data_IF_047470438622
#
_entry.id   IF_047470438622
#
_cell.length_a   1.000
_cell.length_b   1.000
_cell.length_c   1.000
_cell.angle_alpha   90.00
_cell.angle_beta   90.00
_cell.angle_gamma   90.00
#
_symmetry.space_group_name_H-M   'P 1'
#
loop_
_entity.id
_entity.type
_entity.pdbx_description
1 polymer ?
#
# COMPACT_ATOMS: atom_id res chain seq x y z
N UNK A 1 4.24 8.62 -6.17
CA UNK A 1 4.58 7.44 -5.34
C UNK A 1 3.08 6.51 -4.69
N UNK A 2 3.04 5.34 -4.38
CA UNK A 2 2.09 4.56 -3.88
C UNK A 2 2.40 3.45 -2.57
N UNK A 3 1.36 3.24 -1.72
CA UNK A 3 1.47 2.75 -0.63
C UNK A 3 3.09 1.45 -0.32
N UNK A 4 3.28 1.14 -1.79
CA UNK A 4 4.02 -0.45 -1.71
C UNK A 4 5.46 0.37 -1.59
N UNK A 5 5.42 1.62 -2.17
CA UNK A 5 7.56 2.18 -2.06
C UNK A 5 7.72 2.61 -0.64
N UNK A 6 6.41 3.34 -0.15
CA UNK A 6 6.75 3.64 1.20
C UNK A 6 6.88 2.35 2.02
N UNK A 7 5.91 1.35 2.03
CA UNK A 7 5.87 0.42 2.57
C UNK A 7 7.94 -0.39 2.93
N UNK A 8 8.56 -0.27 1.46
CA UNK A 8 9.21 -0.84 1.12
C UNK A 8 10.32 -0.17 1.94
N UNK A 9 10.35 1.28 1.54
CA UNK A 9 11.66 1.85 2.58
C UNK A 9 11.29 1.58 3.80
N UNK A 10 10.00 1.79 4.30
CA UNK A 10 9.91 1.77 5.91
C UNK A 10 10.54 0.10 6.04
N UNK A 11 9.96 -0.72 5.45
CA UNK A 11 10.46 -1.89 5.70
C UNK A 11 12.20 -2.18 5.80
N UNK A 12 12.57 -1.76 5.01
CA UNK A 12 14.20 -1.74 4.56
C UNK A 12 14.58 -0.96 5.71
N UNK A 13 14.45 -0.23 6.31
CA UNK A 13 15.09 0.63 7.38
C UNK A 13 14.91 0.22 8.79
N UNK A 14 14.01 -0.34 8.90
CA UNK A 14 13.52 -1.18 10.12
C UNK A 14 14.32 -2.74 9.89
N UNK A 15 14.35 -3.23 8.97
CA UNK A 15 15.43 -4.23 9.02
C UNK A 15 16.78 -4.17 9.13
N UNK A 16 17.61 -2.98 8.75
CA UNK A 16 18.53 -2.17 9.13
C UNK A 16 18.76 -2.07 10.57
N UNK A 17 18.28 -1.41 11.32
CA UNK A 17 17.80 -1.21 12.41
C UNK A 17 17.90 -2.43 13.32
N UNK A 18 17.30 -3.38 13.23
CA UNK A 18 17.33 -4.40 13.99
C UNK A 18 18.37 -5.48 13.34
N UNK A 19 19.36 -5.14 12.70
CA UNK A 19 21.04 -5.44 12.34
C UNK A 19 20.99 -6.53 11.14
N UNK A 20 19.89 -6.36 10.43
CA UNK A 20 20.18 -7.06 8.97
C UNK A 20 20.95 -6.00 7.44
N UNK A 21 21.71 -6.84 7.10
CA UNK A 21 22.22 -5.81 5.69
C UNK A 21 21.10 -6.05 5.00
N UNK A 22 20.22 -4.94 4.76
CA UNK A 22 19.53 -4.75 3.29
C UNK A 22 19.18 -3.15 2.90
N UNK A 23 19.07 -3.74 1.74
CA UNK A 23 19.58 -2.85 0.82
C UNK A 23 18.41 -2.51 -0.31
N UNK A 24 18.15 -1.32 -1.10
CA UNK A 24 16.76 -1.12 -2.10
C UNK A 24 17.65 -1.12 -3.25
N UNK A 25 16.73 -1.62 -4.58
CA UNK A 25 17.17 -1.81 -5.90
C UNK A 25 15.86 -0.99 -6.35
N UNK A 26 16.20 0.41 -7.03
CA UNK A 26 15.31 1.18 -7.51
C UNK A 26 15.20 0.60 -9.33
N UNK A 27 14.44 0.04 -9.79
CA UNK A 27 14.47 -0.90 -11.12
C UNK A 27 13.97 0.73 -11.82
N UNK A 28 13.71 1.89 -11.67
CA UNK A 28 12.86 2.60 -12.97
C UNK A 28 12.85 4.37 -11.77
N UNK A 29 14.29 4.92 -11.65
CA UNK A 29 14.95 6.12 -10.99
C UNK A 29 13.52 7.23 -11.01
N UNK A 30 12.97 6.80 -12.85
CA UNK A 30 12.58 7.88 -13.31
C UNK A 30 10.70 8.41 -12.54
N UNK A 31 10.37 7.82 -11.57
CA UNK A 31 9.41 7.58 -10.88
C UNK A 31 9.45 7.81 -9.42
N UNK A 32 10.57 8.01 -9.05
CA UNK A 32 10.96 8.15 -7.89
C UNK A 32 10.83 9.65 -7.44
N UNK A 33 10.28 9.78 -6.29
CA UNK A 33 9.78 11.02 -5.16
C UNK A 33 11.12 11.28 -4.52
N UNK A 34 12.18 12.46 -5.14
CA UNK A 34 12.90 12.83 -4.35
C UNK A 34 12.59 13.26 -2.97
N UNK A 35 11.80 13.94 -2.65
CA UNK A 35 11.33 14.41 -1.18
C UNK A 35 11.37 12.74 0.00
N UNK A 36 10.53 11.79 -0.69
CA UNK A 36 10.21 10.94 0.30
C UNK A 36 11.40 9.79 0.13
N UNK A 37 12.31 9.98 -0.95
CA UNK A 37 13.82 9.27 -1.10
C UNK A 37 14.55 9.81 0.20
N UNK A 38 14.55 11.67 0.48
CA UNK A 38 15.35 12.35 1.37
C UNK A 38 14.96 11.96 2.42
N UNK A 39 13.82 11.47 3.13
CA UNK A 39 13.12 10.83 4.34
C UNK A 39 14.14 9.97 4.64
N UNK A 40 14.69 8.87 3.63
CA UNK A 40 15.53 7.63 3.86
C UNK A 40 16.61 7.66 3.51
N UNK A 41 17.56 8.81 3.57
CA UNK A 41 18.94 9.00 3.53
C UNK A 41 19.97 7.50 4.59
N UNK A 42 19.22 6.86 5.18
CA UNK A 42 20.31 5.82 6.15
C UNK A 42 20.06 4.77 5.26
N UNK A 43 18.72 4.67 4.05
CA UNK A 43 19.03 3.26 3.19
C UNK A 43 19.77 3.76 2.22
N UNK A 44 20.64 2.26 1.85
CA UNK A 44 21.22 2.88 0.80
C UNK A 44 20.33 2.41 -0.52
N UNK A 45 20.10 2.76 -1.53
CA UNK A 45 19.63 2.24 -2.56
C UNK A 45 20.08 2.50 -3.95
N UNK A 46 20.14 1.52 -4.68
CA UNK A 46 20.88 1.30 -6.00
C UNK A 46 19.48 1.98 -6.84
N UNK A 47 20.35 2.33 -7.93
CA UNK A 47 19.34 2.41 -9.35
C UNK A 47 19.86 2.00 -10.54
N UNK A 48 19.50 1.40 -11.29
CA UNK A 48 19.51 0.82 -12.39
C UNK A 48 20.00 2.00 -13.43
N UNK A 49 21.18 2.54 -14.05
CA UNK A 49 21.61 3.88 -14.97
C UNK A 49 20.81 4.07 -15.52
N UNK A 50 20.11 5.56 -15.52
CA UNK A 50 19.45 5.62 -16.73
C UNK A 50 19.97 6.24 -18.18
N UNK A 51 20.72 6.12 -18.58
CA UNK A 51 21.53 6.35 -19.50
C UNK A 51 21.13 5.66 -21.22
N UNK A 52 20.78 5.86 -21.91
CA UNK A 52 19.72 5.30 -23.14
C UNK A 52 18.61 4.93 -22.74
N UNK A 53 18.07 5.42 -21.42
CA UNK A 53 16.54 4.52 -21.35
C UNK A 53 15.63 4.95 -21.88
N UNK A 54 15.58 6.29 -22.54
CA UNK A 54 14.56 6.90 -23.05
C UNK A 54 14.50 5.92 -24.76
N UNK A 55 15.78 6.16 -25.33
CA UNK A 55 15.67 4.95 -26.46
C UNK A 55 15.50 3.78 -26.49
N UNK A 56 16.07 2.98 -25.17
CA UNK A 56 15.45 1.92 -25.47
C UNK A 56 13.52 1.56 -24.87
N UNK A 57 12.94 3.01 -23.99
CA UNK A 57 11.70 2.58 -24.03
C UNK A 57 11.04 2.82 -25.37
N UNK A 58 11.53 3.51 -26.16
CA UNK A 58 10.98 3.93 -27.04
C UNK A 58 11.09 2.72 -28.28
N UNK A 59 11.89 2.27 -28.36
CA UNK A 59 12.35 1.36 -29.08
C UNK A 59 11.35 -0.45 -28.41
N UNK A 60 11.43 -0.48 -27.10
CA UNK A 60 10.41 -1.23 -26.50
C UNK A 60 8.96 -1.33 -26.92
N UNK A 61 8.59 -0.03 -26.91
CA UNK A 61 7.11 0.72 -27.34
C UNK A 61 7.07 0.34 -29.18
N UNK A 62 7.72 0.77 -29.54
CA UNK A 62 7.30 0.31 -31.23
C UNK A 62 7.50 -1.44 -31.65
N UNK A 63 8.72 -1.98 -30.61
CA UNK A 63 8.20 -3.09 -30.61
C UNK A 63 7.47 -4.04 -30.54
N UNK A 64 6.65 -3.65 -29.39
CA UNK A 64 5.53 -3.97 -28.45
C UNK A 64 4.27 -3.63 -29.52
N UNK A 65 4.01 -2.83 -30.05
CA UNK A 65 3.25 -2.29 -31.66
C UNK A 65 3.11 -2.79 -32.55
N UNK A 66 4.34 -3.42 -32.89
CA UNK A 66 4.25 -4.82 -33.98
C UNK A 66 4.28 -6.05 -33.69
N UNK A 67 3.90 -6.26 -32.46
CA UNK A 67 3.86 -7.40 -32.04
C UNK A 67 5.27 -8.50 -31.18
N UNK A 68 6.41 -7.65 -31.33
CA UNK A 68 7.75 -8.19 -30.96
C UNK A 68 7.82 -7.50 -29.82
N UNK A 69 7.83 -8.24 -28.55
CA UNK A 69 8.42 -8.05 -27.11
C UNK A 69 9.95 -8.11 -26.95
N UNK A 70 10.56 -7.29 -27.29
CA UNK A 70 12.04 -6.88 -27.19
C UNK A 70 12.54 -6.71 -25.75
N UNK A 71 11.96 -6.39 -24.98
CA UNK A 71 12.24 -6.59 -23.46
C UNK A 71 13.55 -5.81 -23.12
N UNK A 72 14.29 -4.34 -23.70
CA UNK A 72 15.79 -4.00 -23.52
C UNK A 72 16.12 -4.09 -22.55
N UNK A 73 14.46 -2.74 -22.24
CA UNK A 73 14.76 -2.22 -20.67
C UNK A 73 15.13 -3.88 -19.72
N UNK A 74 14.46 -4.58 -19.63
CA UNK A 74 14.44 -5.82 -18.60
C UNK A 74 16.12 -6.37 -18.79
N UNK A 75 16.50 -6.47 -20.06
CA UNK A 75 18.00 -7.06 -20.59
C UNK A 75 19.05 -6.82 -19.99
N UNK A 76 18.87 -5.27 -20.13
CA UNK A 76 19.98 -3.86 -19.72
C UNK A 76 19.92 -4.16 -18.17
N UNK A 77 18.59 -4.08 -17.53
CA UNK A 77 18.43 -4.01 -15.92
C UNK A 77 18.88 -5.35 -15.75
N UNK A 78 18.68 -6.74 -16.00
CA UNK A 78 19.28 -8.01 -15.28
C UNK A 78 20.74 -8.12 -15.71
N UNK A 79 21.14 -7.71 -16.69
CA UNK A 79 22.79 -7.06 -16.83
C UNK A 79 23.24 -6.50 -15.81
N UNK A 80 22.74 -5.51 -15.52
CA UNK A 80 23.73 -4.64 -14.60
C UNK A 80 23.29 -5.64 -13.10
N UNK A 81 22.08 -5.96 -12.80
CA UNK A 81 21.88 -6.41 -11.36
C UNK A 81 22.76 -7.31 -11.26
N UNK A 82 23.25 -8.70 -12.44
CA UNK A 82 23.80 -9.78 -12.41
C UNK A 82 25.90 -9.12 -12.13
N UNK A 83 25.73 -7.88 -12.31
CA UNK A 83 27.33 -7.54 -12.45
C UNK A 83 27.02 -6.85 -10.35
N UNK A 84 26.37 -6.25 -10.34
CA UNK A 84 26.09 -5.62 -9.50
C UNK A 84 26.12 -6.08 -7.91
N UNK A 85 25.26 -6.72 -7.76
CA UNK A 85 23.98 -7.25 -6.76
C UNK A 85 24.18 -8.70 -6.68
N UNK A 86 24.29 -9.90 -7.71
CA UNK A 86 24.29 -11.46 -7.29
C UNK A 86 25.75 -12.09 -6.82
N UNK A 87 25.43 -12.77 -5.99
CA UNK A 87 26.05 -12.97 -5.38
C UNK A 87 26.43 -12.23 -4.07
N UNK A 88 25.69 -11.23 -3.65
CA UNK A 88 26.14 -10.46 -2.06
C UNK A 88 24.56 -10.47 -1.53
N UNK A 89 23.89 -11.12 -1.60
CA UNK A 89 22.79 -11.03 -1.11
C UNK A 89 22.40 -12.44 -1.29
N UNK A 90 21.83 -13.16 0.45
CA UNK A 90 21.06 -14.16 0.62
C UNK A 90 19.77 -14.41 -0.24
N UNK A 91 19.17 -13.30 0.15
CA UNK A 91 17.51 -13.46 -0.64
C UNK A 91 17.87 -11.62 -1.10
N UNK A 92 16.79 -11.95 -2.46
CA UNK A 92 16.39 -11.29 -3.30
C UNK A 92 14.84 -11.14 -3.06
N UNK A 93 14.43 -9.70 -2.39
CA UNK A 93 13.30 -9.51 -2.25
C UNK A 93 12.71 -8.75 -3.12
N UNK A 94 11.11 -8.86 -4.10
CA UNK A 94 10.86 -8.55 -5.28
C UNK A 94 8.94 -7.30 -4.57
N UNK A 95 8.79 -6.50 -5.06
CA UNK A 95 7.89 -5.93 -5.28
C UNK A 95 7.51 -5.44 -6.64
N UNK A 96 6.15 -5.82 -6.82
CA UNK A 96 5.33 -5.80 -8.32
C UNK A 96 6.12 -6.95 -9.25
N UNK A 97 4.62 -7.02 -10.31
CA UNK A 97 5.18 -8.26 -11.40
C UNK A 97 6.71 -7.59 -12.05
N UNK A 98 7.31 -6.23 -12.48
CA UNK A 98 8.15 -6.26 -12.97
C UNK A 98 9.73 -6.43 -12.42
N UNK A 99 9.51 -6.28 -11.28
CA UNK A 99 11.03 -7.00 -10.49
C UNK A 99 10.83 -8.45 -10.63
N UNK A 100 9.30 -8.96 -10.16
CA UNK A 100 9.59 -10.41 -10.34
C UNK A 100 9.85 -11.06 -11.62
N UNK A 101 9.58 -10.61 -12.56
CA UNK A 101 10.12 -11.19 -14.19
C UNK A 101 11.36 -10.85 -13.83
N UNK A 102 11.97 -9.96 -13.82
CA UNK A 102 13.55 -9.59 -14.04
C UNK A 102 14.10 -10.69 -13.59
N UNK A 103 13.73 -10.62 -12.02
CA UNK A 103 14.30 -11.47 -10.98
C UNK A 103 14.18 -13.29 -12.02
N UNK A 104 13.20 -13.61 -11.81
CA UNK A 104 12.77 -14.66 -12.61
C UNK A 104 14.00 -15.07 -13.49
N UNK A 105 13.92 -14.30 -14.73
CA UNK A 105 14.88 -14.57 -16.09
C UNK A 105 16.34 -14.60 -15.45
N UNK A 106 16.75 -13.87 -13.95
CA UNK A 106 18.24 -13.93 -13.56
C UNK A 106 18.18 -15.34 -13.36
N UNK A 107 17.27 -15.98 -12.51
CA UNK A 107 17.62 -17.34 -12.13
C UNK A 107 17.46 -18.30 -12.69
N UNK A 108 17.08 -18.22 -14.08
CA UNK A 108 17.88 -19.15 -15.11
C UNK A 108 19.32 -19.35 -15.27
N UNK A 109 19.93 -18.01 -15.33
CA UNK A 109 21.23 -17.80 -15.05
C UNK A 109 21.99 -18.17 -14.12
N UNK A 110 21.62 -17.62 -12.95
CA UNK A 110 21.81 -17.94 -11.76
C UNK A 110 20.72 -18.90 -10.84
N UNK A 111 20.69 -20.57 -10.81
CA UNK A 111 19.48 -20.93 -10.10
C UNK A 111 19.77 -21.01 -8.70
N UNK A 112 21.02 -20.61 -8.44
CA UNK A 112 21.13 -20.56 -6.42
C UNK A 112 20.22 -19.48 -6.09
N UNK A 113 19.98 -18.25 -6.85
CA UNK A 113 19.53 -17.10 -5.88
C UNK A 113 18.08 -17.42 -5.38
N UNK A 114 17.56 -16.82 -4.32
CA UNK A 114 16.56 -16.96 -3.89
C UNK A 114 15.91 -15.48 -3.94
N UNK A 115 14.80 -15.77 -3.95
CA UNK A 115 13.69 -14.95 -4.83
C UNK A 115 12.32 -15.13 -3.56
N UNK A 116 12.17 -14.17 -2.83
CA UNK A 116 10.75 -13.61 -2.36
C UNK A 116 9.99 -12.70 -3.20
N UNK A 117 8.50 -12.97 -3.24
CA UNK A 117 7.79 -11.85 -3.87
C UNK A 117 6.46 -11.43 -2.85
N UNK A 118 6.18 -9.83 -2.76
CA UNK A 118 5.43 -9.36 -1.89
C UNK A 118 4.74 -8.77 -2.93
N UNK A 119 3.38 -9.36 -2.62
CA UNK A 119 1.88 -8.62 -3.27
C UNK A 119 1.73 -7.48 -3.15
N UNK A 120 1.83 -6.09 -3.91
CA UNK A 120 0.95 -4.85 -3.79
C UNK A 120 -0.08 -4.54 -4.42
N UNK A 121 -0.95 -5.88 -4.94
CA UNK A 121 -1.88 -5.66 -6.24
C UNK A 121 -2.06 -7.10 -6.52
N UNK A 122 -3.35 -6.57 -7.30
CA UNK A 122 -4.21 -7.77 -8.01
C UNK A 122 -3.62 -8.30 -9.29
N UNK A 123 -2.96 -8.99 -9.46
CA UNK A 123 -2.59 -9.66 -10.39
C UNK A 123 -3.60 -10.33 -11.36
N UNK A 124 -4.90 -10.82 -10.71
CA UNK A 124 -6.14 -11.03 -11.86
C UNK A 124 -6.61 -9.56 -12.78
N UNK A 125 -6.10 -8.13 -12.15
CA UNK A 125 -6.56 -7.09 -13.24
C UNK A 125 -5.88 -6.84 -13.95
N UNK A 126 -4.14 -7.16 -14.08
CA UNK A 126 -3.78 -7.86 -15.50
C UNK A 126 -4.15 -8.23 -16.33
N UNK A 127 -4.72 -9.85 -15.75
CA UNK A 127 -4.94 -10.97 -16.79
C UNK A 127 -6.39 -10.34 -17.59
N UNK A 128 -6.67 -9.67 -16.62
CA UNK A 128 -8.85 -9.06 -16.99
C UNK A 128 -8.48 -7.72 -18.37
N UNK A 129 -7.22 -7.11 -17.80
CA UNK A 129 -6.60 -6.04 -18.60
C UNK A 129 -5.62 -6.42 -20.19
N UNK A 130 -5.26 -7.99 -19.61
CA UNK A 130 -4.85 -8.65 -20.84
C UNK A 130 -5.50 -8.81 -21.70
N UNK A 131 -7.06 -9.82 -21.32
CA UNK A 131 -7.97 -10.02 -22.45
C UNK A 131 -8.89 -9.15 -22.65
N UNK A 132 -8.42 -7.46 -22.67
CA UNK A 132 -8.82 -6.47 -23.57
C UNK A 132 -8.26 -6.17 -24.42
N UNK A 133 -8.48 -4.89 -25.41
CA UNK A 133 -7.66 -4.99 -26.43
C UNK A 133 -6.80 -3.39 -25.63
N UNK A 134 -6.18 -3.45 -25.15
CA UNK A 134 -5.50 -2.18 -24.38
C UNK A 134 -3.93 -3.60 -24.42
N UNK A 135 -4.21 -5.13 -24.71
CA UNK A 135 -2.53 -5.71 -24.60
C UNK A 135 -1.82 -5.67 -24.98
N UNK A 136 -1.29 -4.81 -26.09
CA UNK A 136 -0.07 -5.05 -26.61
C UNK A 136 0.92 -4.49 -25.54
N UNK A 137 1.02 -4.01 -24.75
CA UNK A 137 1.88 -3.82 -23.64
C UNK A 137 2.06 -5.14 -22.29
N UNK A 138 1.42 -6.60 -22.48
CA UNK A 138 1.27 -7.03 -21.79
C UNK A 138 1.34 -8.65 -22.48
N UNK A 139 2.06 -8.40 -23.51
CA UNK A 139 2.51 -9.83 -24.93
C UNK A 139 3.50 -10.94 -23.89
N UNK A 140 2.81 -12.15 -24.14
CA UNK A 140 2.94 -13.23 -23.35
C UNK A 140 2.57 -13.34 -21.82
N UNK A 141 2.40 -11.84 -21.18
CA UNK A 141 1.34 -12.47 -19.67
C UNK A 141 1.46 -13.70 -19.18
N UNK A 142 0.34 -14.66 -19.68
CA UNK A 142 -0.01 -15.50 -19.01
C UNK A 142 1.76 -16.39 -18.88
N UNK A 143 2.49 -16.78 -20.05
CA UNK A 143 4.06 -17.49 -20.11
C UNK A 143 4.73 -17.33 -19.08
N UNK A 144 4.77 -15.52 -18.90
CA UNK A 144 5.71 -14.83 -17.57
C UNK A 144 5.29 -15.29 -16.47
N UNK A 145 3.78 -14.84 -16.44
CA UNK A 145 3.29 -15.36 -14.87
C UNK A 145 3.60 -16.82 -14.69
N UNK A 146 3.08 -18.08 -15.47
CA UNK A 146 3.36 -18.90 -15.07
C UNK A 146 4.66 -19.11 -14.64
N UNK A 147 5.83 -18.90 -15.49
CA UNK A 147 7.22 -19.01 -15.37
C UNK A 147 7.51 -18.05 -13.76
N UNK A 148 6.96 -17.38 -13.75
CA UNK A 148 7.34 -16.71 -12.17
C UNK A 148 7.01 -16.86 -11.24
N UNK A 149 5.43 -17.62 -11.29
CA UNK A 149 5.10 -18.28 -10.17
C UNK A 149 6.12 -19.23 -9.72
N UNK A 150 6.79 -20.47 -10.77
CA UNK A 150 7.60 -21.51 -10.80
C UNK A 150 8.61 -21.11 -9.99
N UNK A 151 9.23 -19.56 -10.59
CA UNK A 151 10.43 -19.73 -10.37
C UNK A 151 10.56 -18.66 -8.47
N UNK A 152 9.68 -17.96 -8.10
CA UNK A 152 10.19 -17.12 -7.10
C UNK A 152 9.48 -18.41 -5.64
N UNK A 153 10.78 -18.58 -4.72
CA UNK A 153 10.68 -19.26 -3.57
C UNK A 153 9.71 -19.45 -2.96
N UNK A 154 9.05 -17.78 -2.68
CA UNK A 154 7.99 -18.03 -1.36
C UNK A 154 7.15 -16.37 -2.21
N UNK A 155 5.74 -16.86 -1.75
CA UNK A 155 5.15 -15.61 -1.86
C UNK A 155 4.58 -14.92 -0.43
N UNK A 156 4.12 -13.85 -0.45
CA UNK A 156 3.82 -13.29 1.19
C UNK A 156 2.71 -12.13 0.10
N UNK A 157 1.69 -12.50 0.83
CA UNK A 157 0.36 -12.22 0.68
C UNK A 157 -0.31 -10.46 1.84
N UNK A 158 -0.55 -9.39 1.79
CA UNK A 158 -0.80 -8.78 2.31
C UNK A 158 -1.98 -8.62 2.81
N UNK A 159 -3.10 -9.82 2.19
CA UNK A 159 -4.46 -9.82 2.83
C UNK A 159 -5.05 -11.29 2.54
N UNK A 160 -6.05 -11.44 2.92
CA UNK A 160 -7.02 -12.66 3.13
C UNK A 160 -7.57 -13.36 1.68
N UNK A 161 -8.19 -11.95 0.71
CA UNK A 161 -7.99 -12.12 -0.04
C UNK A 161 -6.83 -12.30 -1.53
N UNK A 162 -6.00 -12.01 -1.52
CA UNK A 162 -5.16 -11.94 -2.12
C UNK A 162 -4.41 -13.84 -2.02
N UNK A 163 -4.86 -13.78 -0.46
CA UNK A 163 -4.39 -15.32 -0.35
C UNK A 163 -5.11 -16.00 -0.89
N UNK A 164 -6.49 -15.96 -0.60
CA UNK A 164 -7.21 -16.65 -1.51
C UNK A 164 -7.53 -16.55 -3.14
N UNK A 165 -7.30 -15.89 -3.64
CA UNK A 165 -6.64 -15.27 -5.13
C UNK A 165 -5.30 -16.38 -5.80
N UNK A 166 -4.48 -16.59 -4.84
CA UNK A 166 -3.23 -17.14 -5.49
C UNK A 166 -3.43 -18.48 -5.51
N UNK A 167 -3.94 -18.55 -4.42
CA UNK A 167 -4.24 -20.29 -4.26
C UNK A 167 -4.92 -20.60 -5.25
N UNK A 168 -6.56 -20.17 -5.43
CA UNK A 168 -7.51 -20.54 -5.78
C UNK A 168 -7.19 -20.47 -7.75
N UNK A 169 -7.01 -19.27 -7.92
CA UNK A 169 -7.05 -18.62 -9.03
C UNK A 169 -6.06 -18.52 -10.01
N UNK A 170 -4.27 -18.52 -9.57
CA UNK A 170 -3.61 -18.52 -10.06
C UNK A 170 -2.47 -20.07 -10.05
N UNK A 171 -3.21 -20.85 -8.56
CA UNK A 171 -2.81 -22.09 -8.52
C UNK A 171 -1.37 -22.16 -7.82
N UNK A 172 -1.03 -21.21 -7.37
CA UNK A 172 0.18 -21.28 -6.35
C UNK A 172 0.14 -22.27 -5.04
N UNK A 173 1.39 -22.99 -4.93
CA UNK A 173 1.14 -23.99 -3.68
C UNK A 173 1.00 -23.20 -2.64
N UNK A 174 -0.10 -23.84 -1.77
CA UNK A 174 -0.18 -22.70 -0.72
C UNK A 174 1.17 -22.66 0.43
N UNK A 175 2.16 -24.08 0.53
CA UNK A 175 3.30 -24.10 1.09
C UNK A 175 4.13 -23.45 1.07
N UNK A 176 3.92 -23.05 -0.25
CA UNK A 176 4.88 -21.57 -0.73
C UNK A 176 4.22 -20.06 -0.36
N UNK A 177 3.25 -19.89 0.44
CA UNK A 177 2.45 -18.63 0.38
C UNK A 177 2.50 -18.41 1.92
N UNK A 178 2.97 -17.16 2.37
CA UNK A 178 3.25 -16.67 3.47
C UNK A 178 1.87 -15.53 3.69
N UNK A 179 1.03 -15.42 4.70
CA UNK A 179 0.69 -14.23 4.86
C UNK A 179 1.45 -13.20 5.80
N UNK A 180 1.86 -12.10 5.83
CA UNK A 180 2.60 -11.08 6.06
C UNK A 180 1.16 -9.73 5.80
N UNK A 181 0.94 -8.85 6.80
CA UNK A 181 0.56 -7.53 6.39
C UNK A 181 1.23 -6.75 6.25
N UNK A 182 1.11 -5.82 5.46
CA UNK A 182 1.86 -4.42 5.43
C UNK A 182 2.17 -3.41 7.04
N UNK A 183 3.51 -3.60 7.77
CA UNK A 183 3.88 -2.99 8.60
C UNK A 183 3.63 -1.61 8.45
N UNK A 184 3.84 -0.75 9.58
CA UNK A 184 3.99 0.88 9.65
C UNK A 184 4.61 0.97 10.83
N UNK A 185 5.43 2.02 10.56
CA UNK A 185 5.97 2.90 11.48
C UNK A 185 6.10 4.36 10.23
N UNK A 186 5.80 5.18 11.26
CA UNK A 186 6.08 6.76 10.64
C UNK A 186 7.65 7.09 10.60
N UNK A 187 7.31 8.10 9.37
CA UNK A 187 8.68 8.78 8.87
C UNK A 187 10.05 9.06 9.58
N UNK A 188 9.06 9.99 10.74
CA UNK A 188 9.48 10.56 11.92
C UNK A 188 8.57 10.74 13.49
N UNK A 189 9.37 11.18 14.58
CA UNK A 189 8.40 11.32 15.49
C UNK A 189 7.12 12.02 15.05
N UNK A 190 5.76 11.61 15.84
CA UNK A 190 4.44 12.40 15.50
C UNK A 190 4.58 13.14 16.78
N UNK A 191 3.92 14.89 16.92
CA UNK A 191 4.41 15.59 18.02
C UNK A 191 2.78 15.05 19.15
N UNK A 192 2.52 15.31 20.00
CA UNK A 192 1.21 15.67 20.42
C UNK A 192 0.82 16.06 20.24
N UNK A 193 -0.76 15.87 19.88
CA UNK A 193 -1.70 17.15 18.99
C UNK A 193 -2.35 17.57 20.53
N UNK A 194 -2.17 18.77 20.54
CA UNK A 194 -2.73 19.79 21.51
C UNK A 194 -4.37 20.27 20.93
N UNK A 195 -5.35 19.90 20.93
CA UNK A 195 -6.84 20.25 20.86
C UNK A 195 -7.09 21.40 21.48
N UNK A 196 -7.39 22.78 20.65
CA UNK A 196 -8.14 23.98 21.69
C UNK A 196 -9.63 22.87 22.42
N UNK A 197 -9.51 23.31 23.69
CA UNK A 197 -10.93 22.83 23.97
C UNK A 197 -12.28 23.32 23.54
N UNK A 198 -12.92 22.69 22.93
CA UNK A 198 -14.12 23.35 22.68
C UNK A 198 -13.78 23.61 21.24
N UNK A 199 -13.00 23.25 20.40
CA UNK A 199 -12.57 23.20 18.96
C UNK A 199 -14.19 22.02 18.38
N UNK A 200 -15.08 22.43 17.05
CA UNK A 200 -15.65 21.91 16.28
C UNK A 200 -14.93 20.13 15.94
N UNK A 201 -15.56 19.54 16.28
CA UNK A 201 -15.57 17.88 15.41
C UNK A 201 -15.09 18.17 14.01
N UNK A 202 -13.07 17.42 13.71
CA UNK A 202 -12.80 17.53 12.14
C UNK A 202 -12.77 16.47 12.06
N UNK A 203 -13.51 16.47 10.70
CA UNK A 203 -13.21 14.70 9.72
C UNK A 203 -12.17 15.18 9.03
N UNK A 204 -11.37 14.17 8.75
CA UNK A 204 -10.39 13.84 7.44
C UNK A 204 -10.47 12.73 6.68
N UNK A 205 -10.01 13.47 5.67
CA UNK A 205 -10.06 12.11 4.43
C UNK A 205 -8.59 12.75 3.58
N UNK A 206 -7.47 11.47 3.30
CA UNK A 206 -6.49 11.51 2.71
C UNK A 206 -6.67 10.41 1.52
N UNK A 207 -6.23 11.29 0.55
CA UNK A 207 -6.27 10.18 -0.59
C UNK A 207 -5.72 10.60 -1.99
N UNK A 208 -5.47 10.11 -2.70
CA UNK A 208 -5.21 10.47 -4.18
C UNK A 208 -6.21 11.04 -4.99
N UNK A 209 -6.36 12.60 -5.57
CA UNK A 209 -7.34 13.30 -5.97
C UNK A 209 -8.04 12.31 -7.19
N UNK A 210 -8.71 11.07 -6.91
CA UNK A 210 -9.44 10.22 -8.07
C UNK A 210 -10.45 9.86 -7.40
N UNK A 211 -11.81 10.09 -8.21
CA UNK A 211 -13.16 9.72 -8.42
C UNK A 211 -13.84 9.00 -7.88
N UNK A 212 -13.09 7.90 -8.10
CA UNK A 212 -12.89 6.45 -6.89
C UNK A 212 -12.75 6.31 -5.50
N UNK A 213 -12.11 7.10 -4.71
CA UNK A 213 -11.74 7.58 -3.61
C UNK A 213 -12.82 8.10 -2.85
N UNK A 214 -13.93 8.73 -3.57
CA UNK A 214 -15.20 8.82 -2.90
C UNK A 214 -15.50 9.92 -2.34
N UNK A 215 -14.40 11.27 -2.95
CA UNK A 215 -14.61 12.78 -2.29
C UNK A 215 -15.72 13.51 -2.44
N UNK A 216 -16.56 13.51 -3.38
CA UNK A 216 -17.95 13.84 -3.86
C UNK A 216 -18.61 13.07 -3.38
N UNK A 217 -18.75 12.45 -2.53
CA UNK A 217 -19.85 11.79 -1.53
C UNK A 217 -19.42 12.17 -0.23
N UNK A 218 -18.11 12.48 0.35
CA UNK A 218 -17.75 13.06 1.52
C UNK A 218 -18.52 14.35 1.72
N UNK A 219 -18.48 14.99 0.60
CA UNK A 219 -18.41 16.55 0.41
C UNK A 219 -19.96 16.72 0.54
N UNK A 220 -20.82 15.66 -0.21
CA UNK A 220 -21.99 15.83 -0.19
C UNK A 220 -22.52 15.37 1.21
N UNK A 221 -22.32 14.73 1.68
CA UNK A 221 -22.61 13.93 2.96
C UNK A 221 -22.62 15.07 4.07
N UNK A 222 -21.13 15.65 3.85
CA UNK A 222 -20.60 16.95 5.04
C UNK A 222 -21.83 17.73 4.94
N UNK A 223 -22.24 18.38 4.15
CA UNK A 223 -23.10 19.47 3.75
C UNK A 223 -24.76 19.77 4.47
N UNK A 224 -24.73 18.07 4.54
CA UNK A 224 -25.92 17.52 5.13
C UNK A 224 -26.06 17.32 6.50
N UNK A 225 -24.72 17.27 7.36
CA UNK A 225 -24.47 17.90 8.91
C UNK A 225 -25.45 18.70 9.59
N UNK A 226 -26.20 18.26 10.73
CA UNK A 226 -26.51 19.27 11.60
C UNK A 226 -25.41 19.65 12.87
N UNK A 227 -25.29 20.76 13.21
CA UNK A 227 -24.40 21.15 14.13
C UNK A 227 -23.14 21.60 14.02
N UNK A 228 -22.06 22.16 14.26
CA UNK A 228 -20.93 22.54 13.93
C UNK A 228 -19.78 21.43 13.65
N UNK A 229 -19.15 21.32 12.84
CA UNK A 229 -18.13 20.58 12.03
C UNK A 229 -17.11 21.18 11.17
N UNK A 230 -16.06 20.40 11.07
CA UNK A 230 -14.96 20.90 9.92
C UNK A 230 -14.83 20.22 9.32
N UNK A 231 -14.55 19.85 7.67
CA UNK A 231 -13.77 18.56 6.81
C UNK A 231 -12.77 19.38 6.48
N UNK A 232 -11.71 18.63 6.80
CA UNK A 232 -9.81 18.83 6.06
C UNK A 232 -9.59 17.48 4.98
N UNK A 233 -9.12 17.73 3.72
CA UNK A 233 -9.24 17.07 2.82
C UNK A 233 -7.91 17.60 2.25
N UNK A 234 -7.21 15.90 2.78
CA UNK A 234 -5.71 15.93 2.05
C UNK A 234 -5.56 15.05 1.13
N UNK A 235 -5.00 15.54 -0.08
CA UNK A 235 -4.32 15.08 -1.06
C UNK A 235 -4.59 16.06 -2.29
N UNK A 236 -4.02 15.38 -3.63
CA UNK A 236 -3.81 16.12 -4.88
C UNK A 236 -4.25 15.47 -5.97
N UNK A 237 -4.75 16.11 -7.52
CA UNK A 237 -5.33 15.45 -8.63
C UNK A 237 -6.03 16.34 -8.99
N UNK A 238 -6.56 15.66 -10.65
CA UNK A 238 -7.36 16.84 -11.01
C UNK A 238 -8.99 16.79 -11.11
N UNK A 239 -9.14 15.63 -9.90
CA UNK A 239 -10.58 15.28 -9.65
C UNK A 239 -10.69 15.94 -8.28
N UNK A 240 -10.11 15.95 -7.30
CA UNK A 240 -9.88 16.99 -6.22
C UNK A 240 -9.81 19.06 -6.74
N UNK A 241 -9.12 18.97 -7.65
CA UNK A 241 -9.17 20.32 -7.92
C UNK A 241 -10.37 21.30 -8.48
N UNK A 242 -10.94 20.10 -9.32
CA UNK A 242 -12.61 20.12 -9.99
C UNK A 242 -13.10 20.75 -8.48
N UNK A 243 -13.35 19.71 -7.58
CA UNK A 243 -13.97 19.75 -6.25
C UNK A 243 -13.55 20.96 -5.54
N UNK A 244 -12.32 21.77 -5.60
CA UNK A 244 -12.26 22.92 -4.49
C UNK A 244 -12.50 23.58 -5.03
N UNK A 245 -12.60 23.94 -6.55
CA UNK A 245 -13.21 25.08 -7.22
C UNK A 245 -14.67 25.13 -6.87
N UNK A 246 -15.46 23.90 -6.32
CA UNK A 246 -16.61 24.29 -6.34
C UNK A 246 -16.76 24.06 -4.97
N UNK A 247 -16.51 23.94 -4.22
CA UNK A 247 -16.70 23.56 -3.01
C UNK A 247 -15.78 24.35 -1.45
N UNK A 248 -14.79 25.31 -2.05
CA UNK A 248 -14.31 26.50 -1.47
C UNK A 248 -14.25 27.08 -0.72
N UNK A 249 -15.80 27.44 -1.01
CA UNK A 249 -16.81 28.63 -0.32
C UNK A 249 -17.18 28.42 0.45
N UNK A 250 -16.84 27.10 1.46
CA UNK A 250 -17.94 26.73 2.21
C UNK A 250 -16.78 26.90 3.58
N UNK A 251 -16.58 27.63 4.45
CA UNK A 251 -15.67 27.84 5.20
C UNK A 251 -15.87 26.61 6.30
N UNK A 252 -15.95 25.98 5.92
CA UNK A 252 -15.74 24.50 6.72
C UNK A 252 -15.22 23.62 6.11
N UNK A 253 -15.22 23.57 4.66
CA UNK A 253 -14.18 22.53 3.84
C UNK A 253 -12.67 23.21 3.87
N UNK A 254 -11.69 22.30 4.20
CA UNK A 254 -10.47 22.91 4.34
C UNK A 254 -9.86 22.17 2.60
N UNK A 255 -8.98 22.15 1.95
CA UNK A 255 -8.18 21.81 0.92
C UNK A 255 -7.02 21.65 1.13
N UNK A 256 -6.33 21.13 2.51
CA UNK A 256 -4.87 21.24 2.59
C UNK A 256 -3.89 20.89 1.47
N UNK A 257 -4.71 20.23 0.48
CA UNK A 257 -3.38 19.58 -0.23
C UNK A 257 -2.27 18.61 -0.19
N UNK A 258 -1.51 18.57 -0.67
CA UNK A 258 -0.21 17.40 -0.65
C UNK A 258 0.49 17.71 0.99
N UNK A 259 0.20 16.68 2.19
CA UNK A 259 1.22 16.60 3.03
C UNK A 259 2.22 15.26 2.80
N UNK A 260 3.58 15.77 3.21
CA UNK A 260 4.54 14.69 3.77
C UNK A 260 4.51 13.88 4.24
N UNK A 261 3.94 14.32 5.71
CA UNK A 261 3.15 13.73 6.61
C UNK A 261 1.92 13.50 6.84
N UNK A 262 1.22 12.58 6.25
CA UNK A 262 -0.68 12.74 6.72
C UNK A 262 -1.09 12.17 7.68
N UNK A 263 -0.03 10.96 8.84
CA UNK A 263 -0.32 10.83 9.83
C UNK A 263 -0.31 12.04 11.37
N UNK A 264 0.67 12.99 11.01
CA UNK A 264 0.58 14.31 11.73
C UNK A 264 -1.02 14.92 11.61
N UNK A 265 -1.19 15.06 10.20
CA UNK A 265 -2.49 16.02 10.05
C UNK A 265 -3.68 15.06 10.29
N UNK A 266 -3.77 13.72 10.22
CA UNK A 266 -4.97 12.70 10.97
C UNK A 266 -4.88 12.98 11.97
N UNK A 267 -3.75 12.73 12.96
CA UNK A 267 -4.07 13.20 14.29
C UNK A 267 -4.38 13.95 15.09
N UNK A 268 -4.47 15.45 14.16
CA UNK A 268 -5.14 16.37 14.63
C UNK A 268 -6.23 16.49 14.37
N UNK A 269 -6.91 15.83 13.57
CA UNK A 269 -8.97 15.34 13.36
C UNK A 269 -9.19 14.26 14.23
N UNK A 270 -10.30 14.50 14.31
CA UNK A 270 -11.39 13.33 15.71
C UNK A 270 -12.05 12.09 14.65
N UNK A 271 -12.19 12.23 13.52
CA UNK A 271 -12.60 10.95 12.76
C UNK A 271 -11.56 11.05 11.40
N UNK A 272 -11.43 10.27 11.08
CA UNK A 272 -10.60 9.76 9.63
C UNK A 272 -11.98 9.07 8.89
N UNK A 273 -11.93 9.72 7.36
CA UNK A 273 -13.39 8.95 7.09
C UNK A 273 -12.62 8.72 5.15
N UNK A 274 -12.84 7.64 4.82
CA UNK A 274 -12.24 6.59 4.11
C UNK A 274 -13.41 5.75 3.02
N UNK A 275 -14.08 6.80 2.25
CA UNK A 275 -15.36 6.55 1.70
C UNK A 275 -14.87 5.66 -0.04
N UNK A 276 -14.05 5.31 0.12
CA UNK A 276 -14.09 4.54 -1.29
C UNK A 276 -14.40 3.80 -2.26
N UNK A 277 -14.70 3.51 -2.96
CA UNK A 277 -15.30 2.55 -3.86
C UNK A 277 -14.63 2.10 -5.14
N UNK A 278 -13.18 2.23 -4.70
CA UNK A 278 -12.16 1.56 -5.53
C UNK A 278 -12.64 0.21 -5.61
N UNK A 279 -12.40 -0.53 -6.23
CA UNK A 279 -12.70 -2.55 -6.79
C UNK A 279 -11.65 -3.31 -6.53
N UNK A 280 -10.60 -2.38 -6.73
CA UNK A 280 -8.95 -2.48 -6.52
C UNK A 280 -8.66 -2.31 -4.98
N UNK A 281 -9.30 -1.76 -4.27
CA UNK A 281 -8.59 -1.54 -3.08
C UNK A 281 -8.43 -2.70 -2.13
N UNK A 282 -7.05 -3.01 -1.62
CA UNK A 282 -6.66 -3.98 -1.23
C UNK A 282 -6.24 -3.88 0.62
N UNK A 283 -5.57 -3.01 0.74
CA UNK A 283 -4.87 -2.83 2.05
C UNK A 283 -4.27 -1.24 2.10
N UNK A 284 -5.47 -0.30 2.35
CA UNK A 284 -5.47 0.97 2.60
C UNK A 284 -4.46 1.23 3.22
N UNK A 285 -3.51 2.28 3.03
CA UNK A 285 -1.77 2.04 4.26
C UNK A 285 -2.46 3.72 5.26
N UNK A 286 -3.65 4.44 4.41
CA UNK A 286 -4.08 5.58 5.17
C UNK A 286 -5.00 5.18 6.29
N UNK A 287 -5.78 4.14 6.34
CA UNK A 287 -5.98 3.54 7.52
C UNK A 287 -5.66 3.27 8.45
N UNK A 288 -4.53 2.48 8.28
CA UNK A 288 -3.21 1.94 9.12
C UNK A 288 -2.75 3.58 10.00
N UNK A 289 -2.82 4.59 8.84
CA UNK A 289 -2.22 5.49 9.25
C UNK A 289 -2.97 6.40 10.99
N UNK A 290 -4.59 6.33 10.22
CA UNK A 290 -5.66 6.45 11.21
C UNK A 290 -5.40 6.11 12.58
N UNK A 291 -5.20 4.98 12.32
CA UNK A 291 -5.29 3.63 13.42
C UNK A 291 -3.95 3.58 14.38
N UNK A 292 -2.86 4.30 13.52
CA UNK A 292 -1.61 4.37 14.74
C UNK A 292 -1.89 5.74 15.19
N UNK A 293 -2.51 6.85 14.52
CA UNK A 293 -3.05 8.45 15.26
C UNK A 293 -3.73 7.66 16.15
N UNK A 294 -4.46 7.08 16.66
CA UNK A 294 -5.54 6.93 17.59
C UNK A 294 -6.65 7.25 17.30
N UNK A 295 -6.84 7.72 15.76
CA UNK A 295 -8.31 8.70 14.83
C UNK A 295 -9.16 7.33 14.78
N UNK A 296 -10.34 7.23 15.61
CA UNK A 296 -11.38 6.20 14.47
C UNK A 296 -11.75 6.60 13.36
N UNK A 297 -12.32 5.48 12.53
CA UNK A 297 -12.43 5.75 11.02
C UNK A 297 -14.00 5.28 10.65
N UNK A 298 -14.18 6.18 9.60
CA UNK A 298 -15.94 5.89 9.14
C UNK A 298 -15.10 5.06 7.49
N UNK A 299 -15.45 3.72 7.60
CA UNK A 299 -15.21 3.36 6.16
C UNK A 299 -16.10 3.07 5.08
N UNK A 300 -16.09 2.72 3.93
CA UNK A 300 -16.47 1.61 3.05
C UNK A 300 -16.16 -0.02 3.41
N UNK A 301 -16.80 -1.00 3.26
CA UNK A 301 -16.35 -2.34 3.43
C UNK A 301 -15.86 -2.18 2.17
N UNK A 302 -14.50 -2.28 1.97
CA UNK A 302 -14.29 -2.35 0.30
C UNK A 302 -13.00 -3.21 0.61
N UNK A 303 -12.15 -4.40 0.20
CA UNK A 303 -10.90 -4.90 0.05
C UNK A 303 -11.28 -6.12 1.25
N UNK A 304 -10.14 -5.11 2.13
CA UNK A 304 -9.67 -5.73 3.63
C UNK A 304 -10.14 -4.73 4.96
N UNK A 305 -11.13 -3.32 4.43
CA UNK A 305 -11.20 -2.74 5.49
C UNK A 305 -11.71 -2.99 6.87
N UNK A 306 -13.04 -4.42 6.61
CA UNK A 306 -13.58 -4.50 8.01
C UNK A 306 -12.16 -5.31 8.90
N UNK A 307 -10.94 -5.95 8.11
CA UNK A 307 -10.48 -6.94 9.15
C UNK A 307 -9.37 -6.06 9.43
N UNK A 308 -9.22 -4.76 9.13
CA UNK A 308 -8.39 -3.42 9.03
C UNK A 308 -8.28 -3.04 10.63
N UNK A 309 -10.20 -2.77 10.76
CA UNK A 309 -11.09 -2.12 11.93
C UNK A 309 -10.74 -3.06 13.09
N UNK A 310 -11.14 -4.22 12.70
CA UNK A 310 -11.48 -5.32 13.82
C UNK A 310 -10.16 -5.50 14.88
N UNK A 311 -10.34 -5.77 16.17
CA UNK A 311 -9.61 -5.87 17.31
C UNK A 311 -9.78 -7.41 17.16
N UNK A 312 -8.77 -8.00 18.10
CA UNK A 312 -8.60 -9.47 18.23
C UNK A 312 -10.09 -9.73 19.37
N UNK A 313 -10.68 -8.96 19.89
CA UNK A 313 -12.05 -9.44 20.21
C UNK A 313 -13.14 -8.91 19.40
N UNK A 314 -12.55 -9.05 17.83
CA UNK A 314 -13.58 -8.52 17.12
C UNK A 314 -14.45 -7.42 16.89
N UNK A 315 -13.89 -6.17 18.11
CA UNK A 315 -14.97 -5.12 17.93
C UNK A 315 -14.11 -4.32 16.87
N UNK A 316 -14.92 -3.27 16.69
CA UNK A 316 -14.59 -2.57 15.30
C UNK A 316 -13.71 -0.76 16.29
N UNK A 317 -12.71 -0.70 15.44
CA UNK A 317 -12.21 0.47 15.90
C UNK A 317 -12.62 2.03 14.61
N UNK A 318 -13.98 1.61 14.88
CA UNK A 318 -14.92 2.36 13.88
C UNK A 318 -16.16 2.33 13.37
N UNK A 319 -16.58 2.91 12.20
CA UNK A 319 -18.17 2.37 11.49
C UNK A 319 -17.97 1.98 10.25
N UNK A 320 -18.29 0.93 9.79
CA UNK A 320 -18.27 0.64 8.27
C UNK A 320 -19.65 0.03 7.36
N UNK A 321 -19.15 1.09 6.39
CA UNK A 321 -20.91 1.50 5.63
C UNK A 321 -20.82 0.80 4.32
N UNK A 322 -21.80 0.87 3.71
CA UNK A 322 -21.83 -0.32 2.52
C UNK A 322 -21.56 0.70 1.47
N UNK A 323 -20.83 0.01 0.29
CA UNK A 323 -19.98 0.84 -0.92
C UNK A 323 -21.07 0.96 -1.69
N UNK A 324 -22.05 1.09 -1.67
CA UNK A 324 -23.60 1.12 -2.67
C UNK A 324 -23.51 2.87 -3.21
N UNK A 325 -23.13 2.80 -4.26
CA UNK A 325 -22.77 4.33 -4.98
C UNK A 325 -24.15 5.77 -4.60
N UNK A 326 -25.03 4.30 -4.90
CA UNK A 326 -26.55 5.41 -4.86
C UNK A 326 -26.85 5.61 -3.49
N UNK A 327 -26.73 4.90 -2.47
CA UNK A 327 -26.81 5.47 -1.13
C UNK A 327 -25.33 5.87 -0.16
N UNK A 328 -24.97 6.11 -1.43
CA UNK A 328 -23.34 6.50 -0.51
C UNK A 328 -22.89 7.30 0.87
N UNK A 329 -23.38 8.51 -0.24
CA UNK A 329 -23.68 9.96 0.69
C UNK A 329 -24.96 9.78 1.59
N UNK A 330 -25.75 9.07 1.68
CA UNK A 330 -26.60 9.22 2.72
C UNK A 330 -26.14 8.18 4.09
N UNK A 331 -25.35 7.20 3.52
CA UNK A 331 -24.69 6.33 4.88
C UNK A 331 -23.52 6.72 5.59
N UNK A 332 -22.99 8.01 4.28
CA UNK A 332 -21.86 8.61 5.02
C UNK A 332 -22.31 9.58 5.97
N UNK A 333 -23.61 10.15 5.69
CA UNK A 333 -24.21 11.75 6.77
C UNK A 333 -24.62 11.13 7.34
N UNK A 334 -25.30 9.80 7.92
CA UNK A 334 -26.20 9.12 9.02
C UNK A 334 -24.97 8.56 9.62
N UNK A 335 -23.00 7.93 9.27
CA UNK A 335 -22.06 7.78 10.09
C UNK A 335 -21.79 9.24 10.97
N UNK A 336 -21.50 10.09 9.99
CA UNK A 336 -20.63 11.28 10.36
C UNK A 336 -21.93 12.06 11.53
N UNK A 337 -22.86 12.30 11.18
CA UNK A 337 -23.50 12.44 12.29
C UNK A 337 -23.84 11.86 13.86
N UNK A 338 -23.99 10.58 13.65
CA UNK A 338 -23.85 9.84 14.55
C UNK A 338 -22.90 9.91 15.35
N UNK A 339 -21.58 10.36 15.34
CA UNK A 339 -20.16 10.70 15.97
C UNK A 339 -20.44 12.21 16.39
N UNK A 340 -21.19 12.84 15.93
CA UNK A 340 -22.40 14.26 16.01
C UNK A 340 -22.90 14.32 17.48
N UNK A 341 -23.64 13.26 17.55
CA UNK A 341 -25.09 13.38 18.12
C UNK A 341 -24.37 12.18 19.30
N UNK A 342 -23.50 11.51 19.36
CA UNK A 342 -22.76 10.80 20.67
C UNK A 342 -21.06 10.86 20.41
N UNK A 343 -20.36 11.81 21.32
CA UNK A 343 -19.07 11.81 21.86
C UNK A 343 -18.78 10.57 22.28
N UNK A 344 -19.80 9.71 22.84
CA UNK A 344 -18.66 8.03 23.47
C UNK A 344 -18.94 7.47 22.42
N UNK A 345 -19.57 7.45 21.64
CA UNK A 345 -19.08 6.44 20.33
C UNK A 345 -17.63 6.43 19.82
N UNK A 346 -17.51 8.24 19.78
CA UNK A 346 -16.05 8.48 19.17
C UNK A 346 -15.25 7.77 20.22
N UNK A 347 -15.11 8.30 21.41
CA UNK A 347 -14.37 7.85 22.42
C UNK A 347 -14.34 6.38 22.48
N UNK A 348 -15.21 5.59 22.81
CA UNK A 348 -15.12 4.06 22.60
C UNK A 348 -14.10 3.29 21.17
N UNK A 349 -14.74 4.30 20.08
CA UNK A 349 -13.63 3.60 18.83
C UNK A 349 -12.16 3.79 19.04
N UNK A 350 -11.70 5.25 19.73
CA UNK A 350 -10.69 5.60 19.65
C UNK A 350 -10.04 4.68 20.22
N UNK A 351 -10.23 4.47 21.65
CA UNK A 351 -9.91 3.69 22.79
C UNK A 351 -9.39 1.74 22.08
N UNK A 352 -10.11 1.67 20.89
CA UNK A 352 -9.92 0.89 19.85
C UNK A 352 -9.01 0.32 18.84
N UNK A 353 -8.94 1.70 18.51
CA UNK A 353 -7.53 2.10 17.77
C UNK A 353 -6.59 1.38 17.69
N UNK A 354 -5.95 1.43 19.06
CA UNK A 354 -4.30 0.76 19.45
C UNK A 354 -4.60 -0.96 19.01
N UNK A 355 -5.44 -1.34 19.64
CA UNK A 355 -5.43 -2.69 19.13
C UNK A 355 -5.81 -3.66 18.02
N UNK A 356 -6.34 -2.55 16.77
CA UNK A 356 -6.85 -2.79 15.88
C UNK A 356 -5.31 -2.71 15.41
N UNK A 357 -4.16 -1.38 15.20
CA UNK A 357 -3.60 -1.54 14.84
C UNK A 357 -2.44 -2.49 15.25
N UNK A 358 -2.55 -3.16 16.16
CA UNK A 358 -1.33 -3.95 16.76
C UNK A 358 -0.18 -4.85 15.67
N UNK A 359 -1.50 -5.26 14.81
CA UNK A 359 -1.32 -6.59 13.46
C UNK A 359 -0.14 -5.14 12.55
N UNK A 360 -0.45 -4.36 12.59
CA UNK A 360 0.14 -3.59 11.65
C UNK A 360 1.51 -2.71 12.09
N UNK A 361 2.08 -3.27 13.26
CA UNK A 361 3.25 -2.76 13.55
C UNK A 361 4.53 -3.25 13.18
N UNK A 362 5.83 -2.59 12.30
CA UNK A 362 6.41 -2.49 11.41
C UNK A 362 7.32 -3.32 12.05
N UNK A 363 7.32 -3.28 13.41
CA UNK A 363 8.77 -4.73 14.19
C UNK A 363 8.00 -6.28 14.43
N UNK A 364 6.88 -6.14 14.64
CA UNK A 364 6.46 -7.14 14.04
C UNK A 364 6.33 -8.09 12.24
N UNK A 365 6.21 -6.87 11.65
CA UNK A 365 6.16 -6.78 10.52
C UNK A 365 7.47 -7.30 9.80
N UNK A 366 8.48 -6.84 10.15
CA UNK A 366 9.91 -6.90 9.82
C UNK A 366 10.34 -8.19 10.79
N UNK A 367 10.08 -8.69 11.80
CA UNK A 367 10.37 -9.87 12.21
C UNK A 367 9.84 -11.32 11.41
N UNK A 368 8.69 -10.88 10.88
CA UNK A 368 8.17 -12.06 10.05
C UNK A 368 9.09 -11.97 9.01
N UNK A 369 9.42 -10.99 8.11
CA UNK A 369 9.91 -10.88 6.95
C UNK A 369 11.44 -11.75 7.39
N UNK A 370 12.25 -11.17 8.42
CA UNK A 370 13.26 -11.94 9.01
C UNK A 370 13.67 -12.95 8.78
N UNK A 371 12.76 -13.86 9.86
CA UNK A 371 12.58 -15.39 10.15
C UNK A 371 12.24 -16.20 8.15
N UNK A 372 11.09 -15.27 7.48
CA UNK A 372 10.72 -15.70 6.29
C UNK A 372 12.19 -16.37 5.29
N UNK A 373 13.02 -14.70 5.43
CA UNK A 373 14.61 -14.88 4.76
C UNK A 373 15.20 -15.33 5.51
N UNK A 374 15.51 -15.69 6.50
CA UNK A 374 16.34 -17.23 7.11
C UNK A 374 15.76 -18.50 6.51
N UNK A 375 15.01 -18.49 6.75
CA UNK A 375 14.06 -20.14 6.21
C UNK A 375 14.47 -20.24 4.61
N UNK A 376 14.24 -18.98 4.13
CA UNK A 376 14.51 -19.33 2.57
C UNK A 376 16.21 -19.37 2.24
N UNK A 377 16.91 -18.63 2.86
CA UNK A 377 18.12 -18.64 2.54
C UNK A 377 18.96 -20.07 3.21
N UNK A 378 18.43 -20.82 3.66
CA UNK A 378 18.72 -22.14 4.41
C UNK A 378 19.52 -21.88 5.89
N UNK A 379 19.10 -21.04 6.59
CA UNK A 379 19.69 -20.73 8.08
C UNK A 379 19.12 -21.89 9.20
N UNK A 380 20.15 -22.62 9.44
CA UNK A 380 19.52 -23.74 10.42
C UNK A 380 19.03 -23.38 11.75
N UNK A 381 19.03 -21.96 11.85
CA UNK A 381 18.71 -21.26 13.43
C UNK A 381 17.42 -20.88 13.54
N UNK A 382 16.60 -21.06 12.40
CA UNK A 382 15.09 -20.21 12.24
C UNK A 382 13.78 -21.45 12.68
N UNK A 383 14.87 -23.03 12.77
CA UNK A 383 13.49 -23.67 13.23
C UNK A 383 12.82 -23.83 14.55
N UNK A 384 13.56 -23.41 15.35
CA UNK A 384 13.19 -23.42 17.11
C UNK A 384 11.68 -22.90 17.43
N UNK A 385 11.13 -21.42 16.89
CA UNK A 385 10.41 -20.42 17.46
C UNK A 385 8.74 -20.65 17.36
N UNK A 386 8.25 -21.81 16.33
CA UNK A 386 7.40 -22.36 15.98
C UNK A 386 6.73 -23.70 16.60
N UNK A 387 7.07 -23.27 17.79
CA UNK A 387 6.29 -24.10 18.96
C UNK A 387 5.78 -23.51 20.26
N UNK A 388 4.51 -23.03 20.43
CA UNK A 388 3.97 -22.58 21.33
C UNK A 388 3.13 -21.42 21.54
N UNK A 389 2.18 -21.59 21.61
CA UNK A 389 1.36 -20.62 21.75
C UNK A 389 -0.26 -20.24 20.53
#
# INVERSE_FOLDING_TARGET
MGGAETFVLRLTRRLRQDGHEAELLCLNPDLDDPRLIAQYDDVPIHAVPAVGLRSIKRADRIGRALGIDLQWQQRRAARWVERQLIGRFDVHHTHLFGADWLFTRIKRRHPGIRIISTLHGDYALHDRRAAGSETRQLLGWRGKLAETIRAVDRWVTISAAQHRQFTGTLGVDPARLVAIPNGYAPPAPVPPIERAAGAPPTFVMVARGMREKGWGFLIDAFKRLRGDARLMLVGEGAYLDSLRARHSADPRITFAGLHPNPVAVIGQCDLFVHPSIYKAESLPTVIIEALFAGVPVIATDVGEVAAMLATPADELAGTLIDADEHLLTERLAAAMQAYLDDPGLRTSHAERTAAAFAKFDMGRCAAAYAALYAEVAGDPTSSSTSASH
#
